data_IF_489429684048
#
_entry.id   IF_489429684048
#
_cell.length_a   1.000
_cell.length_b   1.000
_cell.length_c   1.000
_cell.angle_alpha   90.00
_cell.angle_beta   90.00
_cell.angle_gamma   90.00
#
_symmetry.space_group_name_H-M   'P 1'
#
loop_
_entity.id
_entity.type
_entity.pdbx_description
1 polymer ?
#
# COMPACT_ATOMS: atom_id res chain seq x y z
N UNK A 1 -20.07 -8.95 -25.20
CA UNK A 1 -20.07 -9.56 -24.28
C UNK A 1 -18.81 -8.98 -23.83
N UNK A 2 -18.63 -8.74 -22.66
CA UNK A 2 -17.25 -7.92 -22.01
C UNK A 2 -17.07 -9.33 -21.03
N UNK A 3 -15.83 -9.92 -22.10
CA UNK A 3 -15.42 -10.81 -20.73
C UNK A 3 -14.77 -10.66 -19.56
N UNK A 4 -14.73 -11.91 -19.01
CA UNK A 4 -14.10 -11.57 -17.71
C UNK A 4 -12.70 -10.88 -17.38
N UNK A 5 -12.67 -10.14 -17.14
CA UNK A 5 -11.62 -9.27 -17.45
C UNK A 5 -10.12 -9.81 -16.64
N UNK A 6 -10.32 -10.69 -15.87
CA UNK A 6 -9.49 -11.36 -15.12
C UNK A 6 -9.90 -12.73 -15.35
N UNK A 7 -8.80 -13.54 -15.82
CA UNK A 7 -8.58 -15.36 -15.83
C UNK A 7 -8.62 -15.74 -14.54
N UNK A 8 -8.71 -16.76 -14.31
CA UNK A 8 -7.78 -17.41 -12.84
C UNK A 8 -6.66 -18.41 -13.51
N UNK A 9 -5.54 -18.71 -13.38
CA UNK A 9 -4.06 -18.88 -13.77
C UNK A 9 -3.57 -19.24 -12.69
N UNK A 10 -3.00 -20.21 -13.05
CA UNK A 10 -1.89 -21.04 -12.41
C UNK A 10 -0.39 -20.43 -12.70
N UNK A 11 0.11 -19.51 -11.03
CA UNK A 11 1.41 -19.26 -11.20
C UNK A 11 2.34 -19.99 -10.87
N UNK A 12 3.42 -20.40 -11.35
CA UNK A 12 4.36 -21.69 -10.71
C UNK A 12 5.78 -21.16 -10.11
N UNK A 13 5.79 -19.72 -9.69
CA UNK A 13 6.40 -18.90 -8.33
C UNK A 13 5.58 -17.22 -8.46
N UNK A 14 5.72 -17.41 -7.33
CA UNK A 14 4.84 -16.29 -6.60
C UNK A 14 6.47 -15.69 -5.79
N UNK A 15 6.63 -14.74 -5.33
CA UNK A 15 7.59 -14.00 -4.44
C UNK A 15 7.31 -14.19 -3.11
N UNK A 16 6.32 -14.90 -2.61
CA UNK A 16 5.73 -15.36 -1.41
C UNK A 16 5.73 -16.25 -1.08
N UNK A 17 6.01 -17.20 -1.82
CA UNK A 17 5.67 -18.94 -1.57
C UNK A 17 6.00 -19.60 -2.93
N UNK A 18 6.75 -20.77 -2.62
CA UNK A 18 7.01 -22.10 -3.39
C UNK A 18 5.35 -22.51 -3.78
N UNK A 19 6.05 -23.02 -5.38
CA UNK A 19 4.73 -24.03 -5.78
C UNK A 19 3.74 -23.25 -6.37
N UNK A 20 3.05 -24.27 -7.10
CA UNK A 20 1.60 -23.50 -8.09
C UNK A 20 0.72 -22.58 -7.15
N UNK A 21 0.15 -21.50 -7.81
CA UNK A 21 -0.54 -20.72 -6.98
C UNK A 21 -1.45 -20.52 -7.95
N UNK A 22 -2.97 -20.37 -7.72
CA UNK A 22 -4.02 -19.82 -8.10
C UNK A 22 -3.96 -18.33 -7.59
N UNK A 23 -3.61 -17.45 -8.99
CA UNK A 23 -3.96 -16.16 -8.99
C UNK A 23 -4.99 -15.51 -10.02
N UNK A 24 -5.65 -14.53 -10.36
CA UNK A 24 -6.56 -13.54 -11.46
C UNK A 24 -5.86 -12.97 -12.25
N UNK A 25 -4.83 -13.91 -12.64
CA UNK A 25 -3.40 -13.49 -13.77
C UNK A 25 -3.01 -12.21 -13.25
N UNK A 26 -2.68 -10.88 -13.72
CA UNK A 26 -1.77 -9.99 -13.67
C UNK A 26 -2.23 -8.89 -13.61
N UNK A 27 -1.41 -7.78 -13.10
CA UNK A 27 -2.13 -6.36 -13.23
C UNK A 27 -0.92 -5.15 -13.48
N UNK A 28 -0.70 -4.52 -13.58
CA UNK A 28 0.86 -3.59 -13.89
C UNK A 28 2.07 -4.94 -14.12
N UNK A 29 2.08 -5.85 -14.22
CA UNK A 29 2.89 -7.26 -14.74
C UNK A 29 3.37 -7.93 -13.19
N UNK A 30 2.56 -7.47 -12.13
CA UNK A 30 2.46 -8.31 -10.43
C UNK A 30 1.06 -9.40 -10.54
N UNK A 31 1.40 -10.10 -9.96
CA UNK A 31 0.00 -10.75 -9.92
C UNK A 31 -1.21 -10.34 -9.03
N UNK A 32 -2.08 -10.77 -9.84
CA UNK A 32 -3.62 -9.95 -9.34
C UNK A 32 -4.45 -11.26 -8.35
N UNK A 33 -4.21 -11.05 -6.72
CA UNK A 33 -5.01 -11.69 -5.92
C UNK A 33 -6.63 -11.05 -5.71
N UNK A 34 -7.65 -12.19 -5.90
CA UNK A 34 -8.81 -12.02 -5.35
C UNK A 34 -8.73 -11.77 -3.79
N UNK A 35 -9.72 -10.88 -3.43
CA UNK A 35 -10.15 -10.76 -2.34
C UNK A 35 -10.80 -12.31 -1.44
N UNK A 36 -9.59 -12.06 -0.25
CA UNK A 36 -9.66 -13.88 0.51
C UNK A 36 -8.49 -14.13 -0.33
N UNK A 37 -7.97 -14.29 -1.02
CA UNK A 37 -6.77 -15.23 -1.53
C UNK A 37 -5.62 -14.54 -0.93
N UNK A 38 -5.04 -13.62 -0.69
CA UNK A 38 -4.04 -13.32 -0.20
C UNK A 38 -3.46 -13.37 1.45
N UNK A 39 -2.41 -14.83 1.70
CA UNK A 39 -1.81 -15.58 2.39
C UNK A 39 -1.81 -14.05 3.16
N UNK A 40 -2.17 -13.67 4.83
CA UNK A 40 -2.32 -12.66 5.59
C UNK A 40 -1.00 -12.63 6.51
N UNK A 41 -0.52 -13.92 6.46
CA UNK A 41 1.01 -14.17 7.30
C UNK A 41 1.94 -13.87 6.54
N UNK A 42 2.23 -13.57 5.27
CA UNK A 42 3.15 -13.21 4.16
C UNK A 42 2.99 -11.84 3.57
N UNK A 43 1.80 -11.55 3.05
CA UNK A 43 1.50 -9.98 2.06
C UNK A 43 0.64 -9.05 3.36
N UNK A 44 0.67 -7.95 3.32
CA UNK A 44 0.45 -7.06 3.48
C UNK A 44 0.30 -6.18 3.05
N UNK A 45 -0.63 -5.04 3.04
CA UNK A 45 -0.98 -3.68 2.19
C UNK A 45 -0.40 -2.74 3.23
N UNK A 46 -0.07 -1.68 2.57
CA UNK A 46 1.00 -0.51 3.44
C UNK A 46 0.18 -0.04 4.90
N UNK A 47 -0.68 0.24 4.80
CA UNK A 47 -1.47 0.29 5.99
C UNK A 47 -1.95 -0.58 7.02
N UNK A 48 -1.76 -2.07 6.41
CA UNK A 48 -1.70 -2.93 7.30
C UNK A 48 -0.28 -3.02 8.13
N UNK A 49 0.93 -3.09 7.31
CA UNK A 49 1.91 -2.88 8.04
C UNK A 49 2.57 -1.85 8.81
N UNK A 50 1.89 -0.74 8.39
CA UNK A 50 1.59 0.80 9.50
C UNK A 50 1.33 -0.04 10.93
N UNK A 51 0.08 -0.58 10.71
CA UNK A 51 -0.88 -1.03 12.18
C UNK A 51 0.36 -1.95 13.18
N UNK A 52 0.85 -2.40 12.32
CA UNK A 52 2.15 -3.77 12.74
C UNK A 52 3.86 -2.81 13.53
N UNK A 53 3.49 -1.32 12.76
CA UNK A 53 4.81 -0.68 13.37
C UNK A 53 5.84 -1.33 12.18
N UNK A 54 5.71 -1.15 10.94
CA UNK A 54 6.19 -1.62 9.80
C UNK A 54 6.22 -0.69 8.52
N UNK A 55 6.97 -0.71 7.66
CA UNK A 55 6.66 0.37 6.70
C UNK A 55 7.57 -0.85 5.68
N UNK A 56 7.44 -0.77 4.06
CA UNK A 56 7.96 -1.72 2.90
C UNK A 56 9.37 -1.12 2.62
N UNK A 57 10.22 -0.39 3.66
CA UNK A 57 11.30 -0.24 3.64
C UNK A 57 12.10 0.06 2.45
N UNK A 58 11.33 0.60 1.20
CA UNK A 58 11.66 0.70 0.03
C UNK A 58 11.59 -0.27 -0.95
N UNK A 59 10.84 -1.53 -0.72
CA UNK A 59 10.57 -2.55 -1.22
C UNK A 59 9.41 -2.13 -2.20
N UNK A 60 9.72 -2.44 -3.24
CA UNK A 60 8.58 -2.87 -4.43
C UNK A 60 7.22 -3.71 -3.93
N UNK A 61 5.76 -3.35 -4.29
CA UNK A 61 4.61 -4.46 -4.18
C UNK A 61 4.88 -5.95 -4.73
N UNK A 62 4.84 -6.73 -4.44
CA UNK A 62 4.70 -8.09 -4.83
C UNK A 62 3.64 -8.79 -5.72
N UNK A 63 2.61 -8.15 -5.26
CA UNK A 63 1.39 -8.57 -5.84
C UNK A 63 0.03 -7.37 -5.89
N UNK A 64 -0.76 -7.55 -6.36
CA UNK A 64 -2.05 -6.56 -6.34
C UNK A 64 -3.44 -7.50 -6.09
N UNK A 65 -4.03 -6.78 -4.84
CA UNK A 65 -5.76 -7.12 -4.66
C UNK A 65 -6.17 -6.19 -5.17
N UNK A 66 -7.52 -7.51 -5.55
CA UNK A 66 -8.36 -7.26 -6.56
C UNK A 66 -9.73 -7.48 -5.98
N UNK A 67 -10.60 -6.11 -5.56
CA UNK A 67 -12.00 -6.01 -4.84
C UNK A 67 -12.68 -5.63 -5.86
N UNK A 68 -13.84 -6.59 -6.08
CA UNK A 68 -14.78 -5.84 -6.55
C UNK A 68 -16.25 -5.88 -5.88
N UNK A 69 -16.71 -4.17 -5.65
CA UNK A 69 -17.73 -4.13 -4.78
C UNK A 69 -18.39 -4.55 -5.40
N UNK A 70 -19.76 -5.15 -4.95
CA UNK A 70 -21.08 -6.00 -5.70
C UNK A 70 -22.24 -4.63 -5.72
N UNK A 71 -22.30 -3.74 -4.64
CA UNK A 71 -23.47 -2.58 -4.24
C UNK A 71 -23.46 -1.95 -5.60
N UNK A 72 -22.05 -1.04 -5.54
CA UNK A 72 -21.54 0.12 -5.91
C UNK A 72 -21.20 -0.52 -7.51
N UNK A 73 -20.36 -1.35 -8.09
CA UNK A 73 -19.80 -1.90 -8.93
C UNK A 73 -18.51 -1.45 -9.09
N UNK A 74 -17.89 -0.79 -8.17
CA UNK A 74 -16.77 -0.58 -8.14
C UNK A 74 -15.72 -1.57 -7.54
N UNK A 75 -14.52 -0.97 -8.24
CA UNK A 75 -13.36 -2.20 -8.63
C UNK A 75 -12.18 -1.23 -7.99
N UNK A 76 -11.70 -1.88 -7.09
CA UNK A 76 -10.27 -1.12 -5.80
C UNK A 76 -9.07 -2.36 -6.22
N UNK A 77 -8.29 -1.43 -6.49
CA UNK A 77 -6.82 -2.20 -6.37
C UNK A 77 -5.95 -1.58 -4.94
N UNK A 78 -5.21 -2.73 -4.67
CA UNK A 78 -4.20 -2.71 -3.40
C UNK A 78 -2.88 -3.42 -3.85
N UNK A 79 -1.78 -2.52 -3.68
CA UNK A 79 -0.72 -2.97 -3.77
C UNK A 79 -0.08 -3.65 -2.45
N UNK A 80 0.52 -4.82 -2.19
CA UNK A 80 0.85 -5.88 -1.52
C UNK A 80 2.11 -6.03 -1.38
N UNK A 81 2.83 -6.08 -0.33
CA UNK A 81 3.77 -5.97 0.49
C UNK A 81 4.38 -7.17 0.99
N UNK A 82 5.54 -7.84 0.66
CA UNK A 82 6.04 -9.01 1.59
C UNK A 82 6.22 -8.17 3.09
N UNK A 83 5.60 -9.20 3.88
CA UNK A 83 5.79 -8.96 5.40
C UNK A 83 7.09 -9.57 5.78
N UNK A 84 8.03 -10.19 5.58
CA UNK A 84 9.18 -10.65 5.73
C UNK A 84 10.53 -9.41 4.96
N UNK A 85 9.84 -9.13 4.38
CA UNK A 85 11.01 -7.49 3.86
C UNK A 85 10.75 -6.56 4.24
N UNK A 86 9.60 -6.52 5.17
CA UNK A 86 9.45 -5.33 5.77
C UNK A 86 10.12 -4.84 6.79
N UNK A 87 10.65 -3.54 7.32
CA UNK A 87 11.49 -3.44 8.31
C UNK A 87 10.75 -1.97 9.09
N UNK A 88 10.80 -2.00 10.29
CA UNK A 88 10.46 -1.32 11.49
C UNK A 88 9.98 -0.01 10.82
N UNK A 89 9.13 0.81 11.17
CA UNK A 89 8.87 2.19 11.53
C UNK A 89 10.43 3.21 11.88
N UNK A 90 10.57 4.23 11.24
CA UNK A 90 11.87 4.96 11.71
C UNK A 90 11.16 5.40 12.85
N UNK A 91 11.98 5.50 14.43
CA UNK A 91 11.71 6.13 15.35
C UNK A 91 11.34 7.58 15.01
N UNK A 92 10.15 8.43 15.44
CA UNK A 92 10.21 9.88 15.85
C UNK A 92 11.65 10.26 17.01
N UNK A 93 12.53 10.73 16.24
CA UNK A 93 13.85 11.50 16.86
C UNK A 93 13.60 13.00 17.63
N UNK A 94 13.55 13.18 19.03
CA UNK A 94 13.79 14.36 19.55
C UNK A 94 14.19 15.60 18.30
N UNK A 95 15.13 15.69 17.29
CA UNK A 95 15.69 16.56 16.35
C UNK A 95 14.41 16.47 15.29
N UNK A 96 13.96 15.36 15.00
CA UNK A 96 13.09 15.84 14.01
C UNK A 96 11.33 16.20 14.08
N UNK A 97 11.12 16.06 15.84
CA UNK A 97 10.05 16.83 16.40
C UNK A 97 10.47 18.27 16.45
N UNK A 98 11.59 18.81 17.02
CA UNK A 98 12.03 20.24 16.60
C UNK A 98 12.53 20.92 15.58
N UNK A 99 12.35 20.18 14.18
CA UNK A 99 12.48 20.33 13.29
C UNK A 99 10.99 20.71 12.35
N UNK A 100 10.04 19.37 12.97
CA UNK A 100 8.61 19.82 12.73
C UNK A 100 8.12 21.17 13.34
N UNK A 101 8.13 21.08 14.71
CA UNK A 101 7.83 22.49 15.07
C UNK A 101 8.12 23.64 14.49
N UNK A 102 9.23 23.66 14.07
CA UNK A 102 9.96 25.11 13.63
C UNK A 102 9.61 25.04 12.07
N UNK A 103 9.03 23.77 11.28
CA UNK A 103 8.22 24.14 10.20
C UNK A 103 7.07 24.15 10.27
N UNK A 104 6.00 23.98 10.73
CA UNK A 104 4.62 24.56 11.57
C UNK A 104 4.21 25.82 12.12
N UNK A 105 5.77 25.87 12.65
CA UNK A 105 5.52 28.00 12.86
C UNK A 105 5.80 28.52 12.18
N UNK A 106 6.76 28.38 10.58
CA UNK A 106 6.76 29.48 10.02
C UNK A 106 5.45 28.91 8.77
N UNK A 107 5.11 28.27 8.81
CA UNK A 107 4.06 27.67 8.09
C UNK A 107 3.00 28.99 8.51
N UNK A 108 2.46 28.79 9.71
CA UNK A 108 1.64 29.01 10.43
C UNK A 108 1.71 30.88 9.84
N UNK A 109 2.74 31.21 10.58
CA UNK A 109 3.34 33.09 10.73
C UNK A 109 2.96 33.28 8.93
N UNK A 110 3.57 32.52 8.02
CA UNK A 110 3.27 32.67 6.80
C UNK A 110 1.76 32.98 6.21
N UNK A 111 1.15 32.00 6.61
CA UNK A 111 -0.48 31.80 6.16
C UNK A 111 -1.18 33.16 7.00
N UNK A 112 -0.57 33.66 8.35
CA UNK A 112 -1.22 34.76 8.52
C UNK A 112 -0.99 36.05 7.94
N UNK A 113 0.43 36.46 8.06
CA UNK A 113 0.98 37.69 7.38
C UNK A 113 -0.08 37.58 5.76
N UNK A 114 0.13 36.59 5.02
CA UNK A 114 -0.81 36.42 3.64
C UNK A 114 -2.45 36.92 4.15
N UNK A 115 -2.94 36.40 5.05
CA UNK A 115 -4.21 36.84 5.54
C UNK A 115 -4.08 38.45 5.64
N UNK A 116 -3.63 39.29 6.28
CA UNK A 116 -3.17 40.67 6.93
C UNK A 116 -2.88 41.01 5.79
N UNK A 117 -2.00 40.94 4.80
CA UNK A 117 -1.78 41.91 3.47
C UNK A 117 -3.30 41.51 2.34
N UNK A 118 -4.16 40.89 3.03
CA UNK A 118 -5.19 40.52 1.38
C UNK A 118 -6.21 40.95 2.35
N UNK A 119 -6.34 41.77 3.28
CA UNK A 119 -7.38 42.55 3.74
C UNK A 119 -6.79 44.24 3.83
#
# INVERSE_FOLDING_TARGET
MAGKSFSWVLTESVPWAEGLRFTRGTHDGLPLLSYGCAPRDKLATRRQLRAQGLRPGGADPVAVLYVRHRASGRRNFASLYLVSAAKPVRPMTPAKRAALDKANRARRAYRYARYQSAA
#
